data_IF_016724616137
#
_entry.id   IF_016724616137
#
_cell.length_a   1.000
_cell.length_b   1.000
_cell.length_c   1.000
_cell.angle_alpha   90.00
_cell.angle_beta   90.00
_cell.angle_gamma   90.00
#
_symmetry.space_group_name_H-M   'P 1'
#
loop_
_entity.id
_entity.type
_entity.pdbx_description
1 polymer ?
#
# COMPACT_ATOMS: atom_id res chain seq x y z
N UNK A 1 2.04 -20.15 -0.05
CA UNK A 1 0.84 -20.82 -0.13
C UNK A 1 0.83 -22.35 0.52
N UNK A 2 -0.57 -22.67 0.95
CA UNK A 2 -1.00 -23.63 1.68
C UNK A 2 -1.53 -24.73 1.07
N UNK A 3 -1.45 -26.37 0.77
CA UNK A 3 -2.24 -26.77 0.13
C UNK A 3 -3.32 -26.99 0.51
N UNK A 4 -4.61 -27.43 -0.60
CA UNK A 4 -5.94 -27.16 -0.67
C UNK A 4 -6.09 -28.36 0.98
N UNK A 5 -5.75 -29.35 1.18
CA UNK A 5 -6.23 -30.09 2.23
C UNK A 5 -5.15 -29.21 4.10
N UNK A 6 -4.95 -28.58 3.65
CA UNK A 6 -4.02 -27.54 5.11
C UNK A 6 -5.10 -26.83 5.55
N UNK A 7 -4.96 -27.28 6.99
CA UNK A 7 -6.14 -26.36 7.68
C UNK A 7 -6.47 -24.60 7.72
N UNK A 8 -5.44 -24.16 6.67
CA UNK A 8 -4.97 -22.72 6.90
C UNK A 8 -5.18 -22.69 5.20
N UNK A 9 -5.71 -23.35 4.36
CA UNK A 9 -5.78 -22.90 3.03
C UNK A 9 -7.22 -22.15 3.01
N UNK A 10 -7.66 -21.74 3.43
CA UNK A 10 -8.90 -20.54 3.62
C UNK A 10 -8.20 -19.25 3.09
N UNK A 11 -7.43 -19.35 4.22
CA UNK A 11 -5.66 -18.05 4.34
C UNK A 11 -5.45 -17.10 3.35
N UNK A 12 -5.12 -18.58 2.67
CA UNK A 12 -4.23 -18.15 0.97
C UNK A 12 -5.14 -16.88 0.13
N UNK A 13 -6.62 -16.29 0.53
CA UNK A 13 -7.02 -15.79 -0.08
C UNK A 13 -7.57 -14.68 0.66
N UNK A 14 -8.16 -15.95 1.34
CA UNK A 14 -8.69 -14.41 2.55
C UNK A 14 -7.91 -13.78 3.34
N UNK A 15 -6.39 -13.38 4.01
CA UNK A 15 -5.76 -13.08 4.51
C UNK A 15 -5.61 -11.55 4.47
N UNK A 16 -5.28 -11.04 2.73
CA UNK A 16 -5.32 -9.62 2.25
C UNK A 16 -6.62 -8.98 2.78
N UNK A 17 -7.99 -9.66 2.62
CA UNK A 17 -9.02 -8.70 2.45
C UNK A 17 -9.11 -9.02 3.91
N UNK A 18 -9.33 -10.00 5.08
CA UNK A 18 -9.64 -9.70 6.62
C UNK A 18 -8.78 -8.91 7.53
N UNK A 19 -7.09 -9.31 7.48
CA UNK A 19 -5.97 -8.86 7.94
C UNK A 19 -5.50 -7.63 7.36
N UNK A 20 -5.72 -7.07 5.72
CA UNK A 20 -5.21 -6.01 5.48
C UNK A 20 -5.96 -5.35 5.00
N UNK A 21 -7.59 -5.63 5.03
CA UNK A 21 -8.53 -5.12 4.77
C UNK A 21 -8.83 -4.33 2.95
N UNK A 22 -7.63 -5.71 2.05
CA UNK A 22 -7.90 -5.77 0.70
C UNK A 22 -6.98 -6.59 0.20
N UNK A 23 -7.65 -7.35 -0.87
CA UNK A 23 -7.14 -8.44 -1.09
C UNK A 23 -6.21 -7.93 -2.25
N UNK A 24 -5.09 -8.58 -2.67
CA UNK A 24 -4.35 -8.31 -4.15
C UNK A 24 -5.27 -8.46 -5.36
N UNK A 25 -5.39 -7.65 -6.37
CA UNK A 25 -6.59 -8.02 -7.31
C UNK A 25 -5.62 -8.03 -8.63
N UNK A 26 -4.92 -6.98 -9.50
CA UNK A 26 -4.39 -6.43 -10.20
C UNK A 26 -3.61 -5.48 -10.36
N UNK A 27 -2.54 -5.33 -11.06
CA UNK A 27 -1.65 -3.94 -11.19
C UNK A 27 -1.22 -3.48 -12.48
N UNK A 28 -1.64 -2.40 -12.87
CA UNK A 28 -0.77 -1.73 -13.66
C UNK A 28 0.68 -1.35 -14.07
N UNK A 29 1.71 -1.69 -14.96
CA UNK A 29 2.93 -1.25 -15.13
C UNK A 29 2.78 0.51 -14.88
N UNK A 30 4.15 0.99 -14.93
CA UNK A 30 4.42 2.06 -14.80
C UNK A 30 4.58 2.54 -13.50
N UNK A 31 4.65 4.24 -13.76
CA UNK A 31 4.68 5.29 -12.21
C UNK A 31 3.04 5.52 -11.62
N UNK A 32 3.01 6.05 -10.74
CA UNK A 32 1.80 5.94 -9.82
C UNK A 32 2.04 7.84 -9.42
N UNK A 33 1.04 8.27 -10.21
CA UNK A 33 0.89 9.85 -9.33
C UNK A 33 0.01 9.62 -7.99
N UNK A 34 0.72 10.03 -6.94
CA UNK A 34 0.04 9.81 -6.03
C UNK A 34 -0.68 11.76 -5.12
N UNK A 35 -2.40 11.11 -4.94
CA UNK A 35 -2.57 12.33 -4.54
C UNK A 35 -3.27 12.16 -2.99
N UNK A 36 -2.70 12.74 -1.72
CA UNK A 36 -3.53 12.34 -0.06
C UNK A 36 -5.09 13.13 -0.43
N UNK A 37 -5.76 12.14 0.08
CA UNK A 37 -7.15 12.29 0.28
C UNK A 37 -7.40 13.62 1.04
N UNK A 38 -8.00 14.56 0.66
CA UNK A 38 -8.14 16.01 2.03
C UNK A 38 -9.70 15.25 3.49
N UNK A 39 -10.24 14.38 2.89
CA UNK A 39 -11.10 14.22 3.58
C UNK A 39 -10.62 13.27 5.25
N UNK A 40 -9.92 13.05 4.88
CA UNK A 40 -8.69 12.41 6.20
C UNK A 40 -7.54 12.69 6.25
N UNK A 41 -7.13 13.79 5.45
CA UNK A 41 -5.85 14.40 6.11
C UNK A 41 -5.38 14.96 7.50
N UNK A 42 -6.77 14.35 8.54
CA UNK A 42 -6.36 15.19 9.87
C UNK A 42 -5.92 13.48 10.03
N UNK A 43 -6.29 12.42 9.47
CA UNK A 43 -6.08 11.32 10.52
C UNK A 43 -4.36 10.99 10.99
N UNK A 44 -3.85 10.35 11.96
CA UNK A 44 -3.03 10.28 12.69
C UNK A 44 -1.39 10.24 11.78
N UNK A 45 -1.81 9.49 11.19
CA UNK A 45 -0.78 8.96 9.61
C UNK A 45 -0.40 10.03 9.49
N UNK A 46 -1.26 11.08 8.92
CA UNK A 46 -1.03 11.76 7.83
C UNK A 46 -0.21 13.02 8.59
N UNK A 47 0.01 13.43 9.95
CA UNK A 47 0.51 14.06 10.41
C UNK A 47 1.90 15.03 10.13
N UNK A 48 2.24 15.60 9.76
CA UNK A 48 3.31 16.07 9.31
C UNK A 48 3.81 16.07 8.14
N UNK A 49 2.71 15.44 7.17
CA UNK A 49 3.21 15.09 5.90
C UNK A 49 2.91 15.51 4.96
N UNK A 50 4.45 16.26 4.75
CA UNK A 50 4.70 18.01 4.21
C UNK A 50 3.97 17.96 2.51
N UNK A 51 4.02 17.00 1.95
CA UNK A 51 3.37 17.13 0.00
C UNK A 51 2.22 16.22 -0.12
N UNK A 52 0.84 17.05 -0.46
CA UNK A 52 -0.08 16.34 -0.88
C UNK A 52 -0.22 15.98 -2.19
N UNK A 53 0.67 15.62 -2.75
CA UNK A 53 1.36 14.97 -4.33
C UNK A 53 2.50 14.91 -4.49
N UNK A 54 2.63 14.00 -4.86
CA UNK A 54 4.14 13.20 -5.62
C UNK A 54 3.88 12.30 -6.59
N UNK A 55 4.94 11.79 -7.35
CA UNK A 55 5.11 10.56 -8.23
C UNK A 55 5.83 9.65 -7.16
N UNK A 56 4.96 8.38 -7.48
CA UNK A 56 5.82 7.17 -6.99
C UNK A 56 6.38 6.84 -8.11
N UNK A 57 7.88 6.17 -8.51
CA UNK A 57 8.40 5.13 -9.36
C UNK A 57 7.53 3.45 -9.50
N UNK A 58 6.35 3.49 -8.12
CA UNK A 58 5.80 2.03 -8.34
C UNK A 58 4.18 1.98 -9.20
N UNK A 59 4.30 0.46 -9.17
CA UNK A 59 2.84 0.54 -10.00
C UNK A 59 1.89 0.81 -9.48
N UNK A 60 0.94 1.05 -9.76
CA UNK A 60 -0.98 1.12 -9.44
C UNK A 60 -1.00 -0.07 -9.37
N UNK A 61 -1.40 -0.77 -8.22
CA UNK A 61 -2.33 -1.65 -7.37
C UNK A 61 -3.96 -1.12 -7.26
N UNK A 62 -4.69 -1.90 -8.02
CA UNK A 62 -6.54 -2.09 -7.65
C UNK A 62 -6.40 -2.87 -6.27
N UNK A 63 -7.00 -1.79 -5.20
CA UNK A 63 -6.88 -1.63 -4.21
C UNK A 63 -8.49 -1.68 -4.32
N UNK A 64 -9.46 -2.80 -3.61
CA UNK A 64 -10.99 -2.77 -2.99
C UNK A 64 -11.00 -3.10 -1.87
N UNK A 65 -11.13 -2.18 -0.66
CA UNK A 65 -11.21 -1.69 0.29
C UNK A 65 -12.57 -2.16 0.92
N UNK A 66 -12.19 -3.05 2.37
CA UNK A 66 -13.26 -3.68 3.30
C UNK A 66 -13.98 -2.32 3.63
N UNK A 67 -15.45 -2.41 3.92
CA UNK A 67 -15.81 -1.78 4.90
C UNK A 67 -15.58 -1.20 6.17
N UNK A 68 -15.25 0.28 6.36
CA UNK A 68 -14.45 0.66 7.40
C UNK A 68 -12.73 0.92 7.38
N UNK A 69 -12.58 0.82 6.22
CA UNK A 69 -11.47 1.27 5.81
C UNK A 69 -11.33 2.75 5.32
N UNK A 70 -10.22 3.73 5.68
CA UNK A 70 -9.74 5.02 5.56
C UNK A 70 -9.17 5.20 4.30
N UNK A 71 -9.45 5.84 2.89
CA UNK A 71 -8.41 5.79 2.47
C UNK A 71 -7.88 7.05 2.56
N UNK A 72 -6.42 7.25 2.96
CA UNK A 72 -5.38 8.17 3.15
C UNK A 72 -4.74 8.93 1.65
N UNK A 73 -4.69 8.00 0.70
CA UNK A 73 -3.77 8.01 -0.87
C UNK A 73 -4.70 7.73 -1.61
N UNK A 74 -4.93 8.46 -2.85
CA UNK A 74 -5.21 7.87 -3.96
C UNK A 74 -3.91 7.71 -4.79
N UNK A 75 -3.95 6.84 -6.15
CA UNK A 75 -2.77 6.96 -6.75
C UNK A 75 -3.91 6.87 -8.26
N UNK A 76 -3.21 7.53 -9.28
CA UNK A 76 -3.38 7.39 -10.90
C UNK A 76 -2.11 6.94 -11.64
N UNK A 77 -2.45 6.34 -12.77
CA UNK A 77 -1.34 5.79 -13.45
C UNK A 77 -2.01 5.24 -14.59
N UNK A 78 -1.23 5.26 -15.77
CA UNK A 78 -1.94 5.26 -17.12
C UNK A 78 -0.58 3.74 -18.13
N UNK A 79 -0.74 2.79 -17.48
CA UNK A 79 -0.41 1.52 -17.72
C UNK A 79 -1.23 0.73 -17.83
N UNK A 80 -0.94 -0.24 -18.86
CA UNK A 80 -1.79 -1.92 -19.52
C UNK A 80 -1.73 -2.30 -17.70
N UNK A 81 -3.21 -3.28 -17.68
CA UNK A 81 -3.58 -3.67 -16.83
C UNK A 81 -2.98 -5.55 -17.54
N UNK A 82 -2.74 -6.39 -16.79
CA UNK A 82 -2.49 -7.53 -16.87
C UNK A 82 -3.56 -8.42 -16.27
N UNK A 83 -4.38 -9.25 -17.09
CA UNK A 83 -5.36 -9.94 -16.03
C UNK A 83 -4.79 -10.97 -15.23
N UNK A 84 -4.94 -11.30 -14.38
CA UNK A 84 -4.68 -12.59 -13.34
C UNK A 84 -5.64 -13.56 -13.04
N UNK A 85 -5.31 -14.35 -13.25
CA UNK A 85 -6.31 -15.85 -12.40
C UNK A 85 -6.30 -15.94 -11.27
N UNK A 86 -7.33 -15.70 -10.65
CA UNK A 86 -7.29 -15.77 -9.67
C UNK A 86 -7.84 -17.08 -8.54
N UNK A 87 -7.78 -17.89 -7.77
CA UNK A 87 -7.96 -18.77 -7.36
C UNK A 87 -9.93 -19.24 -7.15
N UNK A 88 -10.23 -17.81 -6.68
CA UNK A 88 -11.53 -17.46 -6.00
C UNK A 88 -12.04 -16.87 -7.63
N UNK A 89 -12.06 -17.10 -9.13
CA UNK A 89 -12.37 -16.90 -10.31
C UNK A 89 -11.74 -15.46 -10.94
N UNK A 90 -12.34 -15.63 -12.37
CA UNK A 90 -11.36 -14.66 -13.50
C UNK A 90 -12.06 -13.26 -12.85
N UNK A 91 -11.00 -12.29 -12.59
CA UNK A 91 -11.92 -11.16 -12.41
C UNK A 91 -11.32 -10.45 -13.74
N UNK A 92 -12.65 -9.85 -14.44
CA UNK A 92 -12.31 -9.17 -14.99
C UNK A 92 -12.32 -7.32 -14.52
N UNK A 93 -11.10 -7.22 -15.15
CA UNK A 93 -10.50 -5.93 -14.67
C UNK A 93 -10.44 -4.62 -15.56
N UNK A 94 -11.68 -4.10 -15.89
CA UNK A 94 -11.78 -3.01 -17.22
C UNK A 94 -10.36 -2.15 -16.63
N UNK A 95 -9.58 -1.94 -17.24
CA UNK A 95 -8.85 -0.40 -17.10
C UNK A 95 -8.94 0.09 -15.88
N UNK A 96 -8.25 0.73 -15.28
CA UNK A 96 -8.13 1.65 -14.08
C UNK A 96 -7.33 2.60 -14.36
N UNK A 97 -8.08 3.76 -14.13
CA UNK A 97 -7.06 4.89 -13.67
C UNK A 97 -6.58 5.63 -12.40
N UNK A 98 -7.42 5.04 -11.79
CA UNK A 98 -7.27 5.47 -10.46
C UNK A 98 -7.66 3.95 -9.18
N UNK A 99 -6.75 4.15 -8.41
CA UNK A 99 -7.07 3.28 -6.82
C UNK A 99 -6.87 3.81 -5.52
N UNK A 100 -7.27 3.37 -4.74
CA UNK A 100 -6.42 3.59 -2.78
C UNK A 100 -5.02 2.86 -3.09
N UNK A 101 -4.05 4.17 -2.45
CA UNK A 101 -2.47 3.10 -2.52
C UNK A 101 -2.12 3.53 -1.07
N UNK A 102 -3.41 4.10 -0.45
CA UNK A 102 -2.66 3.82 0.97
C UNK A 102 -4.00 3.79 1.77
N UNK A 103 -4.24 3.22 3.31
CA UNK A 103 -5.38 3.06 4.16
C UNK A 103 -5.04 3.19 5.50
N UNK A 104 -6.08 3.63 6.34
CA UNK A 104 -5.89 2.75 7.54
C UNK A 104 -7.56 2.12 8.04
N UNK A 105 -6.92 1.36 8.97
CA UNK A 105 -8.22 0.15 9.20
C UNK A 105 -8.32 -0.39 10.52
N UNK A 106 -8.83 -0.72 10.93
CA UNK A 106 -9.32 -1.68 12.26
C UNK A 106 -9.76 -2.64 11.72
N UNK A 107 -9.21 -3.77 12.22
CA UNK A 107 -9.61 -5.33 11.53
C UNK A 107 -10.78 -5.63 12.75
N UNK A 108 -11.05 -7.02 12.22
CA UNK A 108 -12.05 -7.76 13.23
C UNK A 108 -11.81 -8.19 14.19
N UNK A 109 -9.80 -8.31 14.86
CA UNK A 109 -10.21 -8.13 16.00
C UNK A 109 -9.13 -7.17 16.27
N UNK A 110 -9.92 -5.90 16.29
CA UNK A 110 -8.77 -4.86 16.78
C UNK A 110 -7.78 -4.81 16.60
N UNK A 111 -7.38 -4.81 15.73
CA UNK A 111 -5.62 -4.76 15.04
C UNK A 111 -5.43 -3.69 13.93
N UNK A 112 -4.68 -2.44 14.72
CA UNK A 112 -4.83 -1.55 13.68
C UNK A 112 -3.72 -1.89 12.49
N UNK A 113 -4.14 -1.57 11.20
CA UNK A 113 -3.71 -1.67 9.99
C UNK A 113 -3.18 -0.22 9.58
N UNK A 114 -2.04 -0.13 8.63
CA UNK A 114 -1.68 0.71 7.79
C UNK A 114 -1.16 -0.12 6.27
N UNK A 115 -2.43 0.06 5.42
CA UNK A 115 -2.16 -0.69 4.14
C UNK A 115 -1.53 0.44 3.22
N UNK A 116 -0.52 -0.01 2.24
CA UNK A 116 -0.25 0.79 1.26
C UNK A 116 0.32 -0.30 0.37
N UNK A 117 0.72 0.34 -1.09
CA UNK A 117 0.83 -0.22 -2.44
C UNK A 117 1.89 -0.04 -2.49
N UNK A 118 2.68 0.96 -1.96
CA UNK A 118 3.90 1.72 -1.88
C UNK A 118 4.70 1.08 -1.42
N UNK A 119 6.34 1.04 -2.11
CA UNK A 119 7.10 0.32 -1.35
C UNK A 119 8.03 -0.34 -2.53
N UNK A 120 8.18 0.46 -3.93
CA UNK A 120 9.34 0.59 -4.44
C UNK A 120 10.73 1.34 -3.73
N UNK A 121 11.93 0.51 -4.11
CA UNK A 121 12.67 1.73 -3.76
C UNK A 121 13.04 2.61 -3.48
N UNK A 122 12.47 3.79 -4.90
CA UNK A 122 12.60 5.12 -4.72
C UNK A 122 11.91 5.57 -4.13
N UNK A 123 10.81 4.96 -3.37
CA UNK A 123 9.43 5.50 -2.39
C UNK A 123 9.99 6.00 -1.05
N UNK A 124 11.01 5.23 -0.48
CA UNK A 124 12.00 5.29 0.72
C UNK A 124 12.52 6.54 0.27
N UNK A 125 12.67 7.33 -1.00
CA UNK A 125 13.85 8.51 -0.99
C UNK A 125 12.26 10.41 -0.79
N UNK A 126 11.04 9.55 -0.68
CA UNK A 126 10.21 10.48 -0.51
C UNK A 126 9.74 10.53 0.62
N UNK A 127 9.76 11.96 1.89
CA UNK A 127 9.87 12.42 2.66
C UNK A 127 8.36 12.01 3.31
N UNK A 128 7.32 12.29 2.64
CA UNK A 128 6.07 12.37 2.86
C UNK A 128 5.54 10.83 3.17
N UNK A 129 6.24 10.18 2.19
CA UNK A 129 6.17 8.54 2.34
C UNK A 129 6.85 7.96 3.79
N UNK A 130 7.94 8.61 3.82
CA UNK A 130 8.51 7.52 4.48
C UNK A 130 7.75 8.45 6.13
N UNK A 131 7.39 9.34 6.46
CA UNK A 131 6.56 10.06 7.51
C UNK A 131 5.66 9.30 7.76
N UNK A 132 4.43 9.01 6.67
CA UNK A 132 3.85 8.18 6.84
C UNK A 132 3.49 6.75 7.48
N UNK A 133 5.26 6.28 7.07
CA UNK A 133 5.22 4.66 7.60
C UNK A 133 5.77 5.18 8.85
N UNK A 134 6.77 5.94 9.70
CA UNK A 134 7.13 5.83 10.87
C UNK A 134 5.61 6.62 11.37
N UNK A 135 5.13 7.30 11.24
CA UNK A 135 3.80 7.94 11.74
C UNK A 135 2.57 6.39 11.82
N UNK A 136 2.23 5.68 10.76
CA UNK A 136 1.81 4.74 11.06
C UNK A 136 2.16 3.35 12.47
N UNK A 137 3.31 3.32 12.47
CA UNK A 137 3.93 2.74 13.75
C UNK A 137 3.90 3.10 14.79
N UNK A 138 3.69 4.10 15.17
CA UNK A 138 3.62 5.05 16.64
C UNK A 138 2.11 4.97 16.65
N UNK A 139 1.45 5.19 15.67
CA UNK A 139 -0.32 5.29 15.38
C UNK A 139 -0.88 3.69 15.71
N UNK A 140 -0.31 2.85 15.37
CA UNK A 140 -0.73 1.42 15.59
C UNK A 140 -0.14 0.87 17.09
N UNK A 141 0.74 1.47 17.36
CA UNK A 141 1.13 1.16 18.78
C UNK A 141 0.68 1.76 19.78
N UNK A 142 -0.40 2.77 19.73
CA UNK A 142 -1.04 4.07 20.65
C UNK A 142 0.41 4.51 21.12
N UNK A 143 1.21 5.36 20.37
CA UNK A 143 2.24 5.93 21.09
C UNK A 143 1.98 7.10 20.75
N UNK A 144 2.58 8.36 21.17
CA UNK A 144 2.80 9.79 20.75
C UNK A 144 3.31 10.00 19.82
N UNK A 145 2.74 10.63 18.58
CA UNK A 145 3.72 10.49 16.77
C UNK A 145 4.66 11.65 17.29
N UNK A 146 5.59 11.14 16.24
CA UNK A 146 7.10 12.43 16.23
C UNK A 146 6.82 13.45 15.75
N UNK A 147 7.59 14.52 16.75
CA UNK A 147 7.22 16.12 16.77
C UNK A 147 7.46 16.64 14.96
N UNK A 148 6.48 17.68 14.66
CA UNK A 148 7.18 18.16 13.05
C UNK A 148 8.76 18.53 12.81
N UNK A 149 9.02 18.94 14.02
CA UNK A 149 10.87 19.17 14.03
C UNK A 149 11.57 18.15 13.86
N UNK A 150 11.14 16.45 14.66
CA UNK A 150 11.77 15.72 14.03
C UNK A 150 12.23 15.22 12.44
N UNK A 151 13.23 15.11 12.40
CA UNK A 151 13.64 14.63 10.85
C UNK A 151 13.20 13.13 10.66
N UNK A 152 12.59 12.63 9.79
CA UNK A 152 12.30 11.43 9.54
C UNK A 152 13.39 11.37 8.26
N UNK A 153 14.32 10.03 8.65
CA UNK A 153 14.99 9.54 7.69
C UNK A 153 14.83 9.34 6.61
N UNK A 154 14.76 9.53 5.33
CA UNK A 154 15.28 9.03 3.94
C UNK A 154 16.33 8.27 3.35
N UNK A 155 16.12 6.95 2.50
CA UNK A 155 17.54 6.31 2.33
C UNK A 155 17.07 5.99 1.03
N UNK A 156 17.60 6.00 0.19
CA UNK A 156 18.03 5.17 -0.98
C UNK A 156 18.09 3.65 -1.08
N UNK A 157 17.41 2.73 -1.13
CA UNK A 157 17.67 1.63 -1.42
C UNK A 157 18.57 1.13 -2.84
N UNK A 158 19.53 0.45 -2.70
CA UNK A 158 20.08 0.11 -3.68
C UNK A 158 19.68 -1.26 -3.46
N UNK A 159 19.35 -2.20 -4.90
CA UNK A 159 19.35 -3.48 -5.41
C UNK A 159 20.92 -3.89 -5.66
N UNK A 160 20.73 -5.32 -5.01
CA UNK A 160 21.87 -6.08 -5.49
C UNK A 160 22.25 -6.39 -6.59
N UNK A 161 22.92 -6.32 -7.78
CA UNK A 161 23.27 -6.13 -9.10
C UNK A 161 22.51 -8.04 -9.01
N UNK A 162 22.13 -8.20 -9.49
CA UNK A 162 21.85 -9.98 -10.42
C UNK A 162 22.98 -10.41 -10.66
N UNK A 163 23.68 -10.71 -10.34
CA UNK A 163 25.03 -11.47 -11.55
C UNK A 163 24.28 -11.93 -12.51
N UNK A 164 25.00 -11.24 -13.77
CA UNK A 164 24.24 -12.11 -15.19
C UNK A 164 25.12 -13.58 -14.73
N UNK A 165 24.19 -14.50 -15.12
CA UNK A 165 24.39 -15.79 -15.64
C UNK A 165 24.91 -15.63 -16.27
N UNK A 166 26.33 -15.95 -16.35
CA UNK A 166 27.22 -15.96 -17.78
C UNK A 166 26.59 -17.53 -17.93
N UNK A 167 25.67 -17.64 -19.45
CA UNK A 167 25.71 -18.89 -20.17
C UNK A 167 26.60 -19.46 -20.70
#
# INVERSE_FOLDING_TARGET
KYPKDHPRFAWNDDFGRRVLGTPYIVHQGGTTDIKVNPKNANHPIMTNVSKTEWVSPGTLYLARLEKGCLPLASGSGKGRVRLVKKSFGEIQVKEFETAVVAWAWENEWGGKVFGTSFGHPGDFTEESFTRMLVNSVFWALDKPLPKAEEKISTWKIERADKKKKKK
#
